data_IF_196033910119
#
_entry.id   IF_196033910119
#
_cell.length_a   1.000
_cell.length_b   1.000
_cell.length_c   1.000
_cell.angle_alpha   90.00
_cell.angle_beta   90.00
_cell.angle_gamma   90.00
#
_symmetry.space_group_name_H-M   'P 1'
#
loop_
_entity.id
_entity.type
_entity.pdbx_description
1 polymer ?
#
# COMPACT_ATOMS: atom_id res chain seq x y z
N UNK A 1 -6.12 26.11 -8.88
CA UNK A 1 -4.59 25.71 -9.22
C UNK A 1 -5.11 24.89 -10.71
N UNK A 2 -4.02 24.58 -11.39
CA UNK A 2 -3.68 24.32 -13.37
C UNK A 2 -3.17 22.64 -12.87
N UNK A 3 -3.68 21.79 -13.09
CA UNK A 3 -3.48 20.55 -13.15
C UNK A 3 -3.33 19.84 -14.48
N UNK A 4 -2.34 19.39 -15.39
CA UNK A 4 -2.77 18.54 -16.91
C UNK A 4 -2.57 17.29 -16.47
N UNK A 5 -3.36 16.06 -16.86
CA UNK A 5 -3.28 15.02 -17.19
C UNK A 5 -2.62 14.55 -18.77
N UNK A 6 -1.50 13.48 -18.47
CA UNK A 6 -0.53 13.24 -19.43
C UNK A 6 -0.98 11.84 -19.43
N UNK A 7 -0.69 11.60 -21.15
CA UNK A 7 -0.35 10.17 -21.39
C UNK A 7 0.85 9.75 -21.19
N UNK A 8 1.37 8.78 -20.26
CA UNK A 8 2.35 8.39 -19.72
C UNK A 8 3.77 9.27 -19.27
N UNK A 9 3.02 10.60 -18.80
CA UNK A 9 3.83 10.96 -17.50
C UNK A 9 3.10 11.68 -15.95
N UNK A 10 1.99 10.65 -16.09
CA UNK A 10 1.40 10.75 -14.83
C UNK A 10 0.85 12.72 -14.75
N UNK A 11 0.06 13.16 -13.36
CA UNK A 11 -0.85 14.15 -12.98
C UNK A 11 0.48 15.36 -12.63
N UNK A 12 0.48 16.31 -13.56
CA UNK A 12 1.37 17.66 -13.46
C UNK A 12 0.27 18.75 -13.12
N UNK A 13 0.95 18.93 -12.01
CA UNK A 13 0.90 20.68 -11.37
C UNK A 13 1.49 21.35 -11.06
N UNK A 14 0.64 23.06 -12.26
CA UNK A 14 1.52 24.32 -12.74
C UNK A 14 1.19 24.72 -11.19
N UNK A 15 3.39 24.71 -10.70
CA UNK A 15 3.53 25.06 -9.42
C UNK A 15 3.92 26.57 -9.50
N UNK A 16 4.31 27.32 -10.88
CA UNK A 16 5.12 29.01 -10.55
C UNK A 16 5.13 28.97 -11.88
N UNK A 17 5.02 30.41 -12.63
CA UNK A 17 5.57 30.70 -13.94
C UNK A 17 7.03 31.41 -13.03
N UNK A 18 7.84 30.81 -14.27
CA UNK A 18 9.16 32.11 -13.97
C UNK A 18 9.16 33.39 -14.41
N UNK A 19 9.68 34.40 -14.12
CA UNK A 19 9.91 35.58 -15.19
C UNK A 19 9.94 35.86 -16.27
N UNK A 20 10.53 34.58 -17.35
CA UNK A 20 10.69 34.55 -18.32
C UNK A 20 9.49 33.75 -19.03
N UNK A 21 7.98 33.68 -18.27
CA UNK A 21 6.66 32.96 -18.56
C UNK A 21 6.82 31.61 -18.93
N UNK A 22 8.16 30.48 -18.31
CA UNK A 22 8.16 29.14 -18.70
C UNK A 22 7.69 28.54 -17.19
N UNK A 23 6.49 27.80 -17.32
CA UNK A 23 5.88 27.23 -16.86
C UNK A 23 6.62 25.87 -16.16
N UNK A 24 6.62 25.44 -14.07
CA UNK A 24 7.17 25.17 -13.39
C UNK A 24 5.95 24.12 -13.17
N UNK A 25 6.03 22.78 -13.56
CA UNK A 25 5.24 21.63 -12.83
C UNK A 25 6.16 21.25 -11.93
N UNK A 26 5.27 20.15 -10.99
CA UNK A 26 5.07 19.00 -10.14
C UNK A 26 4.46 17.91 -10.65
N UNK A 27 5.20 16.87 -10.58
CA UNK A 27 4.54 15.77 -11.36
C UNK A 27 4.60 14.85 -10.29
N UNK A 28 3.20 14.03 -10.45
CA UNK A 28 2.70 13.15 -9.63
C UNK A 28 2.98 11.58 -10.70
N UNK A 29 3.14 10.41 -9.84
CA UNK A 29 3.21 9.19 -10.82
C UNK A 29 3.01 7.72 -10.10
N UNK A 30 2.93 7.10 -10.88
CA UNK A 30 3.08 5.35 -10.22
C UNK A 30 3.84 5.44 -8.77
N UNK A 31 4.93 6.40 -8.40
CA UNK A 31 6.33 6.43 -7.65
C UNK A 31 5.32 7.09 -6.43
N UNK A 32 4.17 8.06 -6.47
CA UNK A 32 3.68 8.98 -5.77
C UNK A 32 1.95 8.32 -5.28
N UNK A 33 1.91 7.10 -5.79
CA UNK A 33 0.32 6.41 -5.80
C UNK A 33 -0.41 6.46 -7.09
N UNK A 34 -0.03 7.01 -8.24
CA UNK A 34 -1.06 6.85 -8.90
C UNK A 34 -0.75 5.26 -9.65
N UNK A 35 -2.65 4.64 -10.11
CA UNK A 35 -2.25 3.21 -10.86
C UNK A 35 -1.28 2.90 -12.09
N UNK A 36 -1.41 4.45 -12.65
CA UNK A 36 -0.78 4.30 -14.15
C UNK A 36 0.10 5.64 -14.31
N UNK A 37 0.42 5.74 -15.08
CA UNK A 37 1.17 7.11 -15.75
C UNK A 37 0.65 7.34 -16.69
N UNK A 38 -0.43 6.32 -17.46
CA UNK A 38 -1.00 6.80 -18.58
C UNK A 38 -2.70 7.32 -18.27
N UNK A 39 -2.75 8.95 -18.18
CA UNK A 39 -3.83 9.26 -17.88
C UNK A 39 -4.69 9.23 -19.06
N UNK A 40 -6.06 8.97 -18.82
CA UNK A 40 -7.16 9.09 -19.80
C UNK A 40 -7.97 10.43 -19.89
N UNK A 41 -8.63 10.53 -18.63
CA UNK A 41 -9.49 11.82 -18.71
C UNK A 41 -9.53 12.37 -16.91
N UNK A 42 -9.59 13.54 -16.56
CA UNK A 42 -9.72 14.01 -15.48
C UNK A 42 -11.12 15.52 -15.14
N UNK A 43 -11.46 15.15 -14.05
CA UNK A 43 -12.52 15.91 -13.57
C UNK A 43 -12.54 16.37 -12.37
N UNK A 44 -12.87 17.53 -11.96
CA UNK A 44 -12.41 17.83 -10.51
C UNK A 44 -14.06 18.04 -10.09
N UNK A 45 -14.30 17.38 -8.30
CA UNK A 45 -15.56 17.12 -7.31
C UNK A 45 -15.74 18.59 -6.68
N UNK A 46 -16.90 18.42 -6.27
CA UNK A 46 -17.30 19.94 -5.84
C UNK A 46 -16.69 20.46 -4.35
N UNK A 47 -15.68 19.33 -3.86
CA UNK A 47 -14.67 19.40 -2.71
C UNK A 47 -13.35 19.63 -3.04
N UNK A 48 -13.11 19.85 -4.88
CA UNK A 48 -11.63 20.53 -4.89
C UNK A 48 -10.80 18.62 -5.39
N UNK A 49 -11.32 17.88 -5.35
CA UNK A 49 -10.75 16.50 -5.28
C UNK A 49 -10.98 16.58 -7.07
N UNK A 50 -9.36 15.76 -7.90
CA UNK A 50 -9.52 15.46 -8.82
C UNK A 50 -9.99 13.98 -8.98
N UNK A 51 -10.73 13.48 -9.90
CA UNK A 51 -10.90 12.24 -10.42
C UNK A 51 -10.54 11.90 -11.32
N UNK A 52 -9.52 10.41 -11.74
CA UNK A 52 -8.42 10.47 -12.60
C UNK A 52 -9.05 8.82 -13.43
N UNK A 53 -9.11 8.99 -15.07
CA UNK A 53 -9.58 7.73 -15.35
C UNK A 53 -8.19 7.69 -15.94
N UNK A 54 -7.53 5.89 -15.32
CA UNK A 54 -6.65 5.99 -16.13
C UNK A 54 -6.57 4.57 -16.89
N UNK A 55 -5.57 3.92 -17.40
CA UNK A 55 -5.25 2.54 -17.80
C UNK A 55 -5.23 1.18 -17.18
N UNK A 56 -5.57 1.81 -15.51
CA UNK A 56 -5.15 0.74 -14.46
C UNK A 56 -6.51 1.33 -13.85
N UNK A 57 -8.23 2.01 -13.91
CA UNK A 57 -8.95 1.84 -13.10
C UNK A 57 -9.00 3.40 -13.21
N UNK A 58 -9.48 3.75 -12.13
CA UNK A 58 -9.80 5.33 -11.28
C UNK A 58 -9.54 5.63 -10.37
N UNK A 59 -8.44 7.11 -10.40
CA UNK A 59 -7.64 7.42 -9.10
C UNK A 59 -8.56 8.86 -8.48
N UNK A 60 -8.93 9.04 -7.20
CA UNK A 60 -8.79 10.39 -6.40
C UNK A 60 -7.66 10.74 -6.30
N UNK A 61 -7.00 12.01 -6.47
CA UNK A 61 -6.51 12.71 -5.91
C UNK A 61 -7.26 13.88 -4.76
N UNK A 62 -6.32 13.92 -3.37
CA UNK A 62 -6.66 14.87 -2.60
C UNK A 62 -5.47 15.94 -2.65
N UNK A 63 -5.79 17.06 -3.39
CA UNK A 63 -4.55 17.81 -3.29
C UNK A 63 -4.19 18.73 -2.03
N UNK A 64 -5.11 18.66 -0.82
CA UNK A 64 -4.60 19.12 0.30
C UNK A 64 -3.71 18.21 1.26
N UNK A 65 -4.11 16.69 0.97
CA UNK A 65 -2.87 16.06 1.17
C UNK A 65 -1.77 15.19 0.55
N UNK A 66 -1.56 15.51 -0.99
CA UNK A 66 -0.76 15.26 -1.96
C UNK A 66 -0.92 13.30 -1.54
N UNK A 67 -2.40 13.06 -1.85
CA UNK A 67 -2.65 11.81 -1.49
C UNK A 67 -3.20 11.20 -2.84
N UNK A 68 -3.58 9.83 -3.41
CA UNK A 68 -4.18 8.86 -4.45
C UNK A 68 -4.60 8.37 -3.76
N UNK A 69 -6.17 7.81 -3.89
CA UNK A 69 -6.99 6.88 -3.31
C UNK A 69 -7.10 6.09 -4.85
N UNK A 70 -7.30 5.05 -4.78
CA UNK A 70 -7.27 4.24 -6.11
C UNK A 70 -8.70 3.06 -6.39
N UNK A 71 -9.05 3.09 -7.34
CA UNK A 71 -10.54 2.42 -7.45
C UNK A 71 -10.66 1.49 -8.95
N UNK A 72 -10.62 0.32 -8.64
CA UNK A 72 -10.28 -0.95 -9.34
C UNK A 72 -11.33 -1.76 -10.15
N UNK A 73 -11.72 -2.62 -10.53
CA UNK A 73 -12.55 -3.67 -10.77
C UNK A 73 -13.24 -3.92 -9.88
N UNK A 74 -12.84 -4.59 -8.41
CA UNK A 74 -13.62 -4.29 -7.43
C UNK A 74 -14.37 -3.76 -6.94
N UNK A 75 -13.90 -2.68 -6.75
CA UNK A 75 -14.81 -0.84 -6.36
C UNK A 75 -16.19 -1.32 -7.65
N UNK A 76 -15.87 -1.23 -8.56
CA UNK A 76 -16.79 -1.36 -9.51
C UNK A 76 -17.77 -2.34 -10.08
N UNK A 77 -17.42 -3.86 -9.42
CA UNK A 77 -17.94 -5.04 -9.96
C UNK A 77 -17.66 -5.56 -10.97
N UNK A 78 -16.42 -5.08 -11.24
CA UNK A 78 -15.76 -5.57 -12.66
C UNK A 78 -14.93 -5.56 -13.44
N UNK A 79 -14.41 -5.64 -14.49
CA UNK A 79 -13.70 -4.74 -15.68
C UNK A 79 -14.13 -3.61 -15.68
N UNK A 80 -13.63 -2.41 -15.84
CA UNK A 80 -13.46 -1.26 -16.38
C UNK A 80 -12.36 -0.98 -17.80
N UNK A 81 -12.33 -0.51 -18.59
CA UNK A 81 -11.78 0.23 -19.55
C UNK A 81 -12.24 1.27 -19.89
N UNK A 82 -11.46 2.49 -19.46
CA UNK A 82 -12.07 3.41 -19.29
C UNK A 82 -11.45 4.30 -21.12
N UNK A 83 -12.01 5.22 -21.75
CA UNK A 83 -11.41 6.06 -22.69
C UNK A 83 -10.87 7.50 -22.93
N UNK A 84 -10.17 7.02 -23.92
CA UNK A 84 -9.53 9.09 -23.36
C UNK A 84 -10.64 9.79 -23.94
N UNK A 85 -10.34 10.96 -23.08
CA UNK A 85 -11.21 12.51 -23.51
C UNK A 85 -12.34 12.44 -23.18
N UNK A 86 -13.03 11.33 -22.43
CA UNK A 86 -14.54 10.75 -22.05
C UNK A 86 -14.67 11.44 -20.71
N UNK A 87 -14.87 12.18 -20.06
CA UNK A 87 -15.43 12.63 -18.90
C UNK A 87 -16.53 13.91 -19.26
N UNK A 88 -17.11 13.77 -17.89
CA UNK A 88 -18.34 15.18 -17.87
C UNK A 88 -18.12 15.53 -15.87
N UNK A 89 -18.50 16.68 -15.71
CA UNK A 89 -18.70 16.89 -14.59
C UNK A 89 -20.29 17.56 -14.86
N UNK A 90 -21.18 16.64 -13.90
CA UNK A 90 -22.31 17.36 -14.22
C UNK A 90 -23.17 18.17 -12.71
N UNK A 91 -23.82 19.25 -13.53
CA UNK A 91 -23.54 20.25 -12.54
C UNK A 91 -24.90 19.71 -11.00
N UNK A 92 -24.88 18.57 -10.79
CA UNK A 92 -25.67 17.92 -9.77
C UNK A 92 -24.68 17.32 -8.95
N UNK A 93 -23.22 17.26 -9.05
CA UNK A 93 -22.30 16.58 -8.41
C UNK A 93 -21.70 15.13 -8.73
N UNK A 94 -22.33 15.04 -9.91
CA UNK A 94 -22.58 13.67 -10.60
C UNK A 94 -21.08 13.73 -11.81
N UNK A 95 -20.36 13.01 -11.34
CA UNK A 95 -19.06 12.66 -12.36
C UNK A 95 -19.90 11.67 -13.45
N UNK A 96 -19.33 11.73 -14.71
CA UNK A 96 -19.09 10.72 -16.14
C UNK A 96 -17.58 10.09 -16.37
N UNK A 97 -17.78 8.98 -16.45
CA UNK A 97 -16.51 8.81 -17.29
C UNK A 97 -16.71 7.41 -18.26
N UNK A 98 -16.51 7.89 -19.85
CA UNK A 98 -16.62 7.20 -20.53
C UNK A 98 -16.17 5.77 -20.81
N UNK A 99 -16.60 4.64 -21.37
CA UNK A 99 -15.83 3.51 -21.05
C UNK A 99 -16.12 2.43 -22.39
N UNK A 100 -15.52 1.75 -22.53
CA UNK A 100 -15.33 0.76 -23.88
C UNK A 100 -16.57 0.22 -23.97
N UNK A 101 -17.72 -0.53 -23.03
CA UNK A 101 -18.94 -0.62 -22.42
C UNK A 101 -19.96 0.00 -22.51
N UNK A 102 -19.73 1.33 -22.45
CA UNK A 102 -20.85 2.55 -21.89
C UNK A 102 -20.29 3.28 -20.72
N UNK A 103 -20.65 3.71 -20.13
CA UNK A 103 -20.37 5.11 -18.92
C UNK A 103 -20.35 4.50 -17.26
N UNK A 104 -19.33 5.00 -16.56
CA UNK A 104 -19.53 5.06 -15.62
C UNK A 104 -20.00 6.50 -14.81
N UNK A 105 -20.82 6.52 -14.00
CA UNK A 105 -21.40 7.41 -13.55
C UNK A 105 -21.63 7.45 -11.88
N UNK A 106 -21.34 8.05 -11.13
CA UNK A 106 -21.04 8.30 -9.99
C UNK A 106 -21.20 9.71 -9.09
N UNK A 107 -21.67 9.94 -7.95
CA UNK A 107 -21.61 11.01 -6.73
C UNK A 107 -20.12 10.55 -6.00
N UNK A 108 -19.40 11.60 -6.67
CA UNK A 108 -18.00 11.36 -5.47
C UNK A 108 -18.33 11.55 -3.65
N UNK A 109 -19.02 12.25 -3.55
CA UNK A 109 -19.48 12.35 -1.68
C UNK A 109 -20.01 10.63 -1.23
N UNK A 110 -20.34 10.06 -1.97
CA UNK A 110 -20.71 8.37 -1.96
C UNK A 110 -19.71 7.39 -1.92
N UNK A 111 -18.90 8.09 -2.54
CA UNK A 111 -17.43 6.55 -2.68
C UNK A 111 -16.57 7.09 -1.80
N UNK A 112 -16.39 6.24 -0.57
CA UNK A 112 -15.39 6.77 0.33
C UNK A 112 -14.39 5.40 0.71
N UNK A 113 -13.26 5.26 0.95
CA UNK A 113 -12.46 4.52 0.85
C UNK A 113 -12.94 4.22 2.37
N UNK A 114 -12.58 2.94 3.15
CA UNK A 114 -12.58 2.61 4.59
C UNK A 114 -11.10 3.36 5.07
N UNK A 115 -11.97 3.69 6.34
CA UNK A 115 -10.16 4.61 7.41
C UNK A 115 -10.06 3.28 8.47
N UNK A 116 -10.69 2.22 8.17
CA UNK A 116 -10.40 0.67 9.55
C UNK A 116 -8.84 0.69 8.91
N UNK A 117 -8.18 0.14 10.24
CA UNK A 117 -6.88 0.48 10.89
C UNK A 117 -7.09 -1.03 11.09
N UNK A 118 -6.69 -2.25 10.67
CA UNK A 118 -6.36 -3.11 11.20
C UNK A 118 -5.55 -3.85 11.89
N UNK A 119 -5.19 -4.03 12.59
CA UNK A 119 -4.63 -4.56 13.82
C UNK A 119 -3.69 -5.92 13.09
N UNK A 120 -2.06 -6.10 13.34
CA UNK A 120 -1.58 -6.67 12.49
C UNK A 120 -1.05 -7.72 13.82
N UNK A 121 -1.09 -9.18 13.16
CA UNK A 121 -0.43 -10.19 14.31
C UNK A 121 0.36 -11.11 13.56
N UNK A 122 1.37 -11.44 14.67
CA UNK A 122 2.64 -12.44 14.04
C UNK A 122 2.26 -13.88 14.09
N UNK A 123 1.87 -14.85 12.79
CA UNK A 123 1.99 -16.14 13.28
C UNK A 123 2.58 -17.25 13.47
N UNK A 124 3.39 -17.44 12.67
CA UNK A 124 4.68 -18.73 12.54
C UNK A 124 6.11 -18.17 13.18
N UNK A 125 6.53 -18.76 13.39
CA UNK A 125 7.92 -18.59 13.15
C UNK A 125 8.14 -20.19 12.59
N UNK A 126 9.19 -19.79 11.59
CA UNK A 126 10.11 -21.28 11.08
C UNK A 126 11.60 -20.88 11.22
N UNK A 127 12.44 -22.29 12.04
CA UNK A 127 13.72 -21.99 11.73
C UNK A 127 14.19 -23.30 10.93
N UNK A 128 14.98 -22.83 9.37
CA UNK A 128 15.39 -23.64 8.88
C UNK A 128 14.18 -24.30 7.90
N UNK A 129 13.36 -23.73 8.40
CA UNK A 129 11.75 -24.53 7.24
C UNK A 129 10.88 -25.67 8.36
N UNK A 130 11.31 -25.52 9.45
CA UNK A 130 10.74 -26.10 10.57
C UNK A 130 10.01 -25.28 11.58
N UNK A 131 8.83 -25.11 11.74
CA UNK A 131 7.41 -24.33 12.17
C UNK A 131 8.24 -24.64 13.93
N UNK A 132 8.45 -23.78 14.57
CA UNK A 132 8.31 -23.80 15.81
C UNK A 132 7.43 -23.63 16.61
N UNK A 133 6.90 -24.85 17.38
CA UNK A 133 5.97 -24.95 18.33
C UNK A 133 6.02 -24.19 19.69
N UNK A 134 5.34 -23.30 19.99
CA UNK A 134 4.86 -22.65 20.97
C UNK A 134 5.19 -23.41 22.51
N UNK A 135 6.03 -23.67 23.84
CA UNK A 135 5.53 -23.75 24.98
C UNK A 135 5.80 -25.35 25.39
N UNK A 136 6.55 -26.09 23.82
CA UNK A 136 6.77 -27.03 24.49
C UNK A 136 8.36 -27.58 24.77
N UNK A 137 8.50 -28.03 25.94
CA UNK A 137 10.47 -28.09 25.96
C UNK A 137 11.19 -28.06 24.97
N UNK A 138 12.11 -27.19 25.53
CA UNK A 138 13.26 -26.92 24.05
C UNK A 138 13.03 -25.89 23.64
N UNK A 139 11.52 -25.71 23.09
CA UNK A 139 11.40 -24.60 21.81
C UNK A 139 11.55 -22.77 22.50
N UNK A 140 12.24 -22.35 21.51
CA UNK A 140 12.76 -21.08 21.15
C UNK A 140 11.59 -20.48 21.55
N UNK A 141 10.36 -20.50 21.64
CA UNK A 141 8.94 -19.55 21.77
C UNK A 141 8.31 -20.34 23.19
N UNK A 142 8.35 -19.66 24.53
CA UNK A 142 7.28 -19.42 25.24
C UNK A 142 5.95 -20.22 25.57
N UNK A 143 5.60 -18.96 24.57
CA UNK A 143 3.83 -18.30 24.16
C UNK A 143 4.33 -18.05 22.26
N UNK A 144 2.75 -17.90 21.90
CA UNK A 144 2.66 -17.55 20.72
C UNK A 144 3.79 -16.65 20.26
N UNK A 145 4.05 -16.49 18.81
CA UNK A 145 5.09 -15.35 18.37
C UNK A 145 4.07 -14.02 18.15
N UNK A 146 3.16 -14.54 18.60
CA UNK A 146 2.27 -12.84 18.70
C UNK A 146 2.26 -12.12 19.82
N UNK A 147 2.69 -12.72 20.79
CA UNK A 147 2.46 -12.89 22.32
C UNK A 147 3.85 -12.60 22.74
N UNK A 148 5.24 -12.38 21.82
CA UNK A 148 7.15 -12.46 21.95
C UNK A 148 7.01 -11.17 21.58
N UNK A 149 7.37 -10.20 22.59
CA UNK A 149 8.36 -9.08 22.49
C UNK A 149 9.46 -9.05 22.10
N UNK A 150 10.06 -10.49 22.50
CA UNK A 150 11.77 -10.36 22.09
C UNK A 150 12.26 -11.65 21.66
N UNK A 151 12.49 -11.93 20.42
CA UNK A 151 12.70 -13.37 20.11
C UNK A 151 14.45 -13.34 19.83
N UNK A 152 15.12 -14.42 20.48
CA UNK A 152 16.69 -14.79 20.78
C UNK A 152 16.48 -15.98 20.25
N UNK A 153 17.55 -15.42 18.86
CA UNK A 153 17.98 -16.62 18.18
C UNK A 153 19.82 -16.99 18.48
N UNK A 154 20.12 -18.11 18.33
CA UNK A 154 21.64 -18.68 18.14
C UNK A 154 22.22 -18.08 17.22
N UNK A 155 23.36 -17.94 16.76
CA UNK A 155 24.12 -18.12 15.24
C UNK A 155 23.80 -19.29 14.50
N UNK A 156 23.32 -20.34 15.06
CA UNK A 156 22.75 -21.64 14.12
C UNK A 156 21.52 -21.31 13.64
N UNK A 157 20.53 -20.99 14.15
CA UNK A 157 19.66 -20.57 13.60
C UNK A 157 19.41 -18.97 12.57
N UNK A 158 20.26 -20.19 11.07
CA UNK A 158 20.45 -18.54 10.29
C UNK A 158 19.43 -18.63 9.48
N UNK A 159 18.23 -19.48 9.49
CA UNK A 159 16.84 -19.61 8.15
C UNK A 159 16.25 -19.29 9.14
N UNK A 160 15.57 -18.07 9.36
CA UNK A 160 14.12 -17.64 10.01
C UNK A 160 13.07 -16.55 9.09
N UNK A 161 12.11 -17.55 9.30
CA UNK A 161 11.16 -17.13 8.44
C UNK A 161 9.60 -16.72 9.92
N UNK A 162 9.09 -15.38 9.65
CA UNK A 162 8.48 -14.91 10.15
C UNK A 162 7.09 -14.86 9.39
N UNK A 163 5.70 -15.17 10.04
CA UNK A 163 4.33 -15.15 9.37
C UNK A 163 3.73 -13.99 9.66
N UNK A 164 3.24 -13.55 9.28
CA UNK A 164 2.39 -12.16 9.20
C UNK A 164 0.83 -11.81 8.99
N UNK A 165 -0.41 -11.13 9.37
CA UNK A 165 -1.63 -11.01 8.84
C UNK A 165 -2.15 -9.58 9.64
N UNK A 166 -2.80 -8.83 8.50
CA UNK A 166 -3.51 -7.87 9.26
C UNK A 166 -4.80 -8.89 9.68
N UNK A 167 -5.74 -8.02 10.38
CA UNK A 167 -6.85 -8.54 11.06
C UNK A 167 -8.07 -7.90 10.45
N UNK A 168 -8.38 -8.11 9.47
CA UNK A 168 -9.23 -7.28 8.05
C UNK A 168 -10.07 -8.44 7.34
N UNK A 169 -11.27 -8.73 7.45
CA UNK A 169 -11.78 -10.12 7.33
C UNK A 169 -12.57 -9.57 6.13
N UNK A 170 -13.12 -8.42 5.67
CA UNK A 170 -13.76 -8.05 4.36
C UNK A 170 -13.37 -8.41 3.46
N UNK A 171 -12.03 -8.23 2.64
CA UNK A 171 -11.29 -8.44 1.30
C UNK A 171 -10.02 -8.87 1.60
N UNK A 172 -9.63 -10.16 2.38
CA UNK A 172 -8.05 -10.21 2.83
C UNK A 172 -7.19 -9.96 1.81
N UNK A 173 -7.52 -10.57 0.72
CA UNK A 173 -6.93 -10.97 -0.46
C UNK A 173 -6.39 -9.50 -0.82
N UNK A 174 -7.04 -8.44 -0.75
CA UNK A 174 -6.75 -7.14 -1.19
C UNK A 174 -5.67 -6.16 -0.40
N UNK A 175 -5.14 -6.68 1.19
CA UNK A 175 -4.49 -6.18 1.61
C UNK A 175 -2.70 -6.33 0.92
N UNK A 176 -2.24 -5.77 1.13
CA UNK A 176 -0.71 -5.16 0.56
C UNK A 176 -0.15 -4.92 1.60
N UNK A 177 1.07 -5.39 1.70
CA UNK A 177 2.10 -5.68 3.12
C UNK A 177 3.25 -4.87 2.80
N UNK A 178 4.04 -4.04 3.84
CA UNK A 178 5.43 -4.12 3.65
C UNK A 178 5.88 -4.36 4.88
N UNK A 179 7.56 -4.84 4.96
CA UNK A 179 8.33 -5.39 5.71
C UNK A 179 9.09 -4.86 6.04
N UNK A 180 10.30 -4.75 7.08
CA UNK A 180 11.46 -4.44 6.87
C UNK A 180 12.21 -5.39 8.58
N UNK A 181 13.42 -5.70 8.41
CA UNK A 181 14.69 -5.90 9.95
C UNK A 181 15.23 -4.66 9.69
N UNK A 182 15.10 -3.78 10.47
CA UNK A 182 15.58 -2.52 10.88
C UNK A 182 16.94 -2.91 11.60
N UNK A 183 18.54 -2.55 11.29
CA UNK A 183 19.44 -3.09 11.38
C UNK A 183 19.93 -4.06 10.41
N UNK A 184 19.49 -4.13 9.18
CA UNK A 184 19.84 -5.24 8.22
C UNK A 184 18.91 -4.71 7.00
N UNK A 185 18.30 -4.37 7.03
CA UNK A 185 17.36 -3.87 5.51
C UNK A 185 17.20 -2.55 5.60
N UNK A 186 18.16 -1.90 4.68
CA UNK A 186 17.85 -0.55 4.35
C UNK A 186 16.63 0.33 3.77
N UNK A 187 15.64 -0.10 3.23
CA UNK A 187 14.51 -0.17 2.93
C UNK A 187 13.17 -0.64 3.69
N UNK A 188 11.74 -0.28 3.31
CA UNK A 188 10.90 -1.59 3.41
C UNK A 188 10.86 -2.24 2.30
N UNK A 189 10.55 -2.75 1.87
CA UNK A 189 9.65 -4.59 1.18
C UNK A 189 8.57 -4.49 0.98
N UNK A 190 8.12 -3.50 0.30
CA UNK A 190 6.72 -3.92 -0.60
C UNK A 190 6.38 -5.29 -0.84
N UNK A 191 5.18 -5.68 -0.52
CA UNK A 191 4.74 -7.01 -1.32
C UNK A 191 3.68 -6.75 -1.08
N UNK A 192 2.74 -7.82 -2.03
CA UNK A 192 1.40 -7.75 -2.62
C UNK A 192 0.20 -8.77 -1.62
N UNK A 193 0.64 -10.05 -1.77
CA UNK A 193 -0.13 -10.89 -1.28
C UNK A 193 1.03 -12.16 -0.10
N UNK A 194 1.78 -11.31 0.02
CA UNK A 194 2.99 -12.07 0.50
C UNK A 194 2.84 -12.24 2.32
N UNK A 195 3.03 -12.73 3.13
CA UNK A 195 2.43 -12.74 4.29
C UNK A 195 3.53 -13.70 5.26
N UNK A 196 4.84 -13.40 4.70
CA UNK A 196 5.77 -14.12 5.53
C UNK A 196 7.68 -13.08 4.52
N UNK A 197 8.21 -13.21 5.43
CA UNK A 197 9.51 -12.18 5.87
C UNK A 197 10.47 -13.75 5.77
N UNK A 198 11.69 -14.01 5.06
CA UNK A 198 12.58 -15.05 5.47
C UNK A 198 13.83 -13.70 5.41
N UNK A 199 14.47 -14.03 6.21
CA UNK A 199 16.27 -13.68 6.54
C UNK A 199 16.91 -14.88 6.59
N UNK A 200 18.17 -14.83 6.29
CA UNK A 200 19.53 -15.78 5.64
C UNK A 200 20.36 -15.11 6.31
N UNK A 201 21.07 -15.99 7.36
CA UNK A 201 22.58 -15.96 7.19
C UNK A 201 22.32 -14.27 8.10
N UNK A 202 21.56 -13.74 9.03
CA UNK A 202 21.86 -12.86 9.72
C UNK A 202 23.40 -12.77 10.49
N UNK A 203 23.77 -11.48 10.57
CA UNK A 203 25.03 -11.48 11.19
C UNK A 203 24.53 -11.33 13.24
N UNK A 204 25.28 -11.59 14.24
CA UNK A 204 25.12 -11.14 15.55
C UNK A 204 24.65 -9.51 15.33
N UNK A 205 23.58 -9.69 16.31
CA UNK A 205 23.52 -8.40 16.61
C UNK A 205 21.53 -7.92 17.19
N UNK A 206 21.12 -7.15 17.26
CA UNK A 206 20.18 -6.59 17.56
C UNK A 206 19.29 -5.76 16.10
N UNK A 207 18.24 -6.30 15.99
CA UNK A 207 17.57 -6.13 15.54
C UNK A 207 16.00 -5.66 15.33
N UNK A 208 15.41 -4.85 14.69
CA UNK A 208 13.51 -4.77 15.19
C UNK A 208 12.63 -4.96 13.86
N UNK A 209 12.03 -6.09 13.72
CA UNK A 209 11.56 -7.09 12.42
C UNK A 209 9.84 -5.75 12.41
N UNK A 210 9.54 -5.30 11.56
CA UNK A 210 8.74 -4.43 11.23
C UNK A 210 7.83 -4.95 10.46
N UNK A 211 6.50 -4.71 10.57
CA UNK A 211 5.33 -4.96 9.25
C UNK A 211 4.70 -3.80 9.21
N UNK A 212 3.45 -3.31 8.33
CA UNK A 212 2.73 -2.44 8.35
C UNK A 212 1.57 -3.28 6.98
N UNK A 213 0.44 -2.45 6.46
CA UNK A 213 -0.29 -2.51 5.91
C UNK A 213 -1.22 -2.03 5.24
N UNK A 214 -1.95 -2.18 4.39
CA UNK A 214 -3.40 -1.72 3.79
C UNK A 214 -4.30 -2.35 4.67
N UNK A 215 -5.61 -1.72 4.79
CA UNK A 215 -6.73 -1.72 5.07
C UNK A 215 -7.10 -3.12 3.55
N UNK A 216 -8.55 -3.02 3.64
CA UNK A 216 -8.90 -4.22 2.63
C UNK A 216 -9.27 -3.61 1.48
N UNK A 217 -9.58 -1.85 1.50
CA UNK A 217 -9.56 -1.08 0.77
C UNK A 217 -8.66 -0.75 -0.23
N UNK A 218 -7.39 -0.84 0.07
CA UNK A 218 -6.00 -0.69 -0.51
C UNK A 218 -5.34 0.39 0.16
N UNK A 219 -6.24 1.02 1.34
CA UNK A 219 -5.54 2.15 1.77
C UNK A 219 -4.41 1.68 2.66
N UNK A 220 -3.41 2.48 2.73
CA UNK A 220 -1.86 2.21 3.52
C UNK A 220 -2.78 3.22 5.02
N UNK A 221 -2.87 2.42 6.00
CA UNK A 221 -3.22 3.06 7.16
C UNK A 221 -2.27 2.87 8.50
N UNK A 222 -1.93 3.63 9.89
CA UNK A 222 -1.02 3.49 10.60
C UNK A 222 -1.11 2.38 11.19
N UNK A 223 -0.49 1.16 11.20
CA UNK A 223 -1.04 -0.23 11.76
C UNK A 223 0.36 -0.88 12.34
N UNK A 224 1.80 -0.02 12.08
CA UNK A 224 3.03 -0.91 12.30
C UNK A 224 2.90 -1.61 13.77
N UNK A 225 2.99 -2.98 13.56
CA UNK A 225 3.86 -4.12 14.70
C UNK A 225 5.17 -4.20 14.54
N UNK A 226 6.04 -4.43 15.53
CA UNK A 226 7.22 -4.42 15.94
C UNK A 226 7.52 -5.86 16.82
N UNK A 227 8.72 -6.37 16.53
CA UNK A 227 9.21 -7.62 17.08
C UNK A 227 11.01 -7.20 17.18
N UNK A 228 11.49 -7.38 18.57
CA UNK A 228 12.38 -7.54 18.36
C UNK A 228 13.54 -8.53 18.57
N UNK A 229 14.35 -8.88 17.72
CA UNK A 229 15.01 -9.98 17.34
C UNK A 229 16.53 -9.70 17.71
N UNK A 230 17.30 -10.53 18.60
CA UNK A 230 18.72 -10.92 18.94
C UNK A 230 19.38 -11.95 18.50
N UNK A 231 20.38 -11.63 17.53
CA UNK A 231 21.05 -13.01 17.48
C UNK A 231 22.57 -13.11 18.18
N UNK A 232 22.78 -14.07 18.81
CA UNK A 232 23.71 -13.98 19.57
C UNK A 232 24.83 -14.43 18.71
N UNK A 233 26.17 -14.12 19.92
CA UNK A 233 27.77 -14.53 19.20
C UNK A 233 27.61 -16.26 19.06
N UNK A 234 28.65 -16.50 18.02
CA UNK A 234 29.04 -17.94 18.12
C UNK A 234 30.21 -18.24 19.54
N UNK A 235 29.86 -18.89 20.81
CA UNK A 235 31.41 -19.12 21.71
C UNK A 235 32.06 -20.49 20.75
#
# INVERSE_FOLDING_TARGET
EVYLATFGGGLNQLVSMNGEGKAVFKSYTVKDGLPSDILLSVEEDDTGNLWISTENGLSKFIPSEQRFENYNERDFGGKIRFEEGTSLNLSSSTLLFGTSRGMLYFEPEHIKKSNYVPSIVFGTLKISNQEVIPGVSGSLLRQSLDNTEHLVLSHKENIVTLSFAALDMIYPENIRYAYRLRGFDKEWNYVDRQRTATYTNLPKGEYVFQVKSTNSDGVWVENERSLRITIQPSF
#
